data_IF_924045883251
#
_entry.id   IF_924045883251
#
_cell.length_a   1.000
_cell.length_b   1.000
_cell.length_c   1.000
_cell.angle_alpha   90.00
_cell.angle_beta   90.00
_cell.angle_gamma   90.00
#
_symmetry.space_group_name_H-M   'P 1'
#
loop_
_entity.id
_entity.type
_entity.pdbx_description
1 polymer ?
#
# COMPACT_ATOMS: atom_id res chain seq x y z
N UNK A 1 -46.78 -22.30 -17.41
CA UNK A 1 -45.34 -22.56 -18.01
C UNK A 1 -45.10 -23.19 -18.78
N UNK A 2 -46.39 -24.02 -19.45
CA UNK A 2 -46.16 -24.74 -20.66
C UNK A 2 -46.09 -23.43 -21.58
N UNK A 3 -46.85 -22.53 -21.63
CA UNK A 3 -47.00 -21.56 -23.17
C UNK A 3 -45.49 -20.85 -23.11
N UNK A 4 -44.83 -20.75 -21.91
CA UNK A 4 -43.67 -19.97 -22.03
C UNK A 4 -42.36 -21.26 -22.83
N UNK A 5 -42.72 -22.55 -22.39
CA UNK A 5 -42.16 -23.71 -23.24
C UNK A 5 -42.37 -23.95 -24.57
N UNK A 6 -43.44 -23.06 -24.95
CA UNK A 6 -44.18 -23.38 -26.67
C UNK A 6 -43.42 -21.90 -26.98
N UNK A 7 -43.38 -20.99 -26.59
CA UNK A 7 -42.73 -19.36 -27.22
C UNK A 7 -41.37 -20.08 -27.70
N UNK A 8 -40.35 -20.63 -26.69
CA UNK A 8 -39.10 -20.60 -26.46
C UNK A 8 -38.83 -21.87 -27.69
N UNK A 9 -39.37 -22.37 -27.92
CA UNK A 9 -39.50 -23.83 -29.12
C UNK A 9 -39.64 -23.13 -30.32
N UNK A 10 -40.03 -22.40 -30.45
CA UNK A 10 -41.17 -20.73 -31.61
C UNK A 10 -39.43 -20.56 -31.97
N UNK A 11 -39.07 -19.65 -30.96
CA UNK A 11 -37.78 -18.48 -30.70
C UNK A 11 -36.76 -19.69 -31.24
N UNK A 12 -36.55 -20.40 -31.09
CA UNK A 12 -35.04 -21.82 -31.41
C UNK A 12 -35.61 -21.81 -32.21
N UNK A 13 -36.57 -22.26 -33.10
CA UNK A 13 -37.18 -22.67 -34.54
C UNK A 13 -36.60 -21.68 -35.26
N UNK A 14 -36.75 -20.04 -35.27
CA UNK A 14 -37.10 -18.67 -36.09
C UNK A 14 -35.35 -18.86 -35.99
N UNK A 15 -34.73 -18.97 -34.86
CA UNK A 15 -33.62 -18.52 -35.01
C UNK A 15 -32.73 -19.60 -35.48
N UNK A 16 -32.49 -20.37 -35.74
CA UNK A 16 -32.39 -21.96 -36.68
C UNK A 16 -32.14 -21.38 -37.93
N UNK A 17 -33.75 -21.48 -38.28
CA UNK A 17 -33.79 -21.06 -39.86
C UNK A 17 -33.59 -19.70 -40.30
N UNK A 18 -33.10 -18.66 -39.38
CA UNK A 18 -32.83 -17.26 -40.24
C UNK A 18 -31.26 -16.81 -40.26
N UNK A 19 -31.04 -17.57 -38.85
CA UNK A 19 -29.80 -17.57 -38.74
C UNK A 19 -28.58 -18.79 -39.00
N UNK A 20 -28.51 -20.09 -39.03
CA UNK A 20 -27.77 -20.98 -39.22
C UNK A 20 -27.76 -21.77 -40.73
N UNK A 21 -28.79 -21.60 -41.37
CA UNK A 21 -29.31 -22.13 -42.67
C UNK A 21 -28.13 -21.25 -43.53
N UNK A 22 -28.19 -19.97 -43.81
CA UNK A 22 -27.18 -18.99 -44.89
C UNK A 22 -25.78 -19.58 -44.52
N UNK A 23 -25.58 -20.15 -43.58
CA UNK A 23 -23.86 -20.89 -43.07
C UNK A 23 -23.22 -21.53 -44.05
N UNK A 24 -24.55 -22.86 -43.82
CA UNK A 24 -24.58 -23.74 -44.89
C UNK A 24 -23.62 -23.90 -46.12
N UNK A 25 -24.77 -22.85 -47.18
CA UNK A 25 -24.51 -22.57 -48.20
C UNK A 25 -23.25 -22.06 -48.53
N UNK A 26 -22.35 -21.58 -47.85
CA UNK A 26 -21.08 -21.11 -47.72
C UNK A 26 -20.28 -22.04 -48.78
N UNK A 27 -19.95 -21.68 -50.26
CA UNK A 27 -18.92 -22.35 -50.90
C UNK A 27 -18.03 -22.69 -50.10
N UNK A 28 -16.86 -24.35 -50.52
CA UNK A 28 -16.04 -24.05 -50.02
C UNK A 28 -14.43 -22.98 -49.89
N UNK A 29 -14.57 -22.61 -51.28
CA UNK A 29 -13.77 -21.63 -51.63
C UNK A 29 -13.70 -20.46 -50.51
N UNK A 30 -14.71 -20.07 -50.58
CA UNK A 30 -15.05 -18.63 -49.15
C UNK A 30 -14.75 -18.83 -47.70
N UNK A 31 -14.79 -20.24 -47.43
CA UNK A 31 -14.95 -20.89 -46.05
C UNK A 31 -13.43 -20.78 -45.84
N UNK A 32 -12.56 -20.97 -46.67
CA UNK A 32 -11.24 -21.56 -47.14
C UNK A 32 -10.23 -20.21 -46.89
N UNK A 33 -11.03 -18.97 -47.78
CA UNK A 33 -10.73 -17.89 -47.67
C UNK A 33 -10.74 -16.79 -46.12
N UNK A 34 -11.83 -17.30 -45.40
CA UNK A 34 -12.13 -16.37 -44.32
C UNK A 34 -11.61 -16.95 -43.44
N UNK A 35 -10.93 -18.68 -43.10
CA UNK A 35 -9.87 -19.36 -42.40
C UNK A 35 -8.85 -18.81 -42.40
N UNK A 36 -8.06 -18.31 -44.00
CA UNK A 36 -7.05 -17.83 -44.36
C UNK A 36 -6.98 -16.36 -43.57
N UNK A 37 -7.72 -15.42 -43.37
CA UNK A 37 -8.02 -13.96 -43.52
C UNK A 37 -7.76 -14.31 -41.73
N UNK A 38 -8.56 -15.08 -41.06
CA UNK A 38 -8.54 -14.83 -39.82
C UNK A 38 -7.24 -15.47 -39.10
N UNK A 39 -6.27 -16.35 -39.28
CA UNK A 39 -5.20 -17.03 -39.33
C UNK A 39 -3.91 -15.32 -39.55
N UNK A 40 -4.49 -14.77 -40.63
CA UNK A 40 -3.19 -13.64 -41.08
C UNK A 40 -3.13 -12.60 -40.02
N UNK A 41 -4.68 -12.67 -39.61
CA UNK A 41 -5.19 -12.10 -38.74
C UNK A 41 -4.25 -11.90 -37.19
N UNK A 42 -4.90 -12.72 -36.69
CA UNK A 42 -4.02 -13.58 -35.41
C UNK A 42 -2.36 -14.00 -35.73
N UNK A 43 -1.47 -14.29 -36.18
CA UNK A 43 -0.59 -14.53 -36.64
C UNK A 43 0.44 -12.75 -36.49
N UNK A 44 -0.58 -11.73 -37.05
CA UNK A 44 -0.04 -10.22 -37.43
C UNK A 44 0.06 -9.70 -36.63
N UNK A 45 -1.08 -9.75 -35.48
CA UNK A 45 -1.09 -10.04 -33.86
C UNK A 45 -0.44 -10.16 -32.74
N UNK A 46 -0.05 -11.78 -32.78
CA UNK A 46 0.85 -12.12 -32.22
C UNK A 46 2.36 -11.79 -32.45
N UNK A 47 2.73 -11.44 -33.51
CA UNK A 47 3.72 -10.50 -34.01
C UNK A 47 4.31 -9.10 -33.74
N UNK A 48 2.94 -8.79 -33.53
CA UNK A 48 3.03 -7.16 -33.47
C UNK A 48 3.54 -6.79 -31.65
N UNK A 49 2.80 -8.41 -31.04
CA UNK A 49 2.99 -8.17 -29.70
C UNK A 49 4.60 -8.42 -28.62
N UNK A 50 4.54 -9.77 -29.69
CA UNK A 50 6.34 -10.64 -29.54
C UNK A 50 6.60 -8.90 -30.17
N UNK A 51 7.30 -8.31 -30.96
CA UNK A 51 7.68 -7.16 -31.47
C UNK A 51 7.80 -5.99 -30.74
N UNK A 52 6.46 -5.32 -29.71
CA UNK A 52 6.90 -4.60 -28.93
C UNK A 52 7.23 -4.64 -27.29
N UNK A 53 6.82 -6.41 -26.92
CA UNK A 53 7.86 -6.89 -25.87
C UNK A 53 9.59 -7.13 -26.23
N UNK A 54 9.67 -7.30 -27.47
CA UNK A 54 11.10 -7.47 -27.86
C UNK A 54 12.18 -5.74 -27.25
N UNK A 55 11.01 -4.76 -28.55
CA UNK A 55 11.70 -3.60 -28.37
C UNK A 55 11.59 -2.57 -26.85
N UNK A 56 10.21 -3.16 -25.93
CA UNK A 56 10.83 -2.79 -24.42
C UNK A 56 11.73 -3.32 -24.22
N UNK A 57 12.64 -4.80 -23.95
CA UNK A 57 13.37 -5.36 -23.43
C UNK A 57 14.73 -4.70 -24.22
N UNK A 58 14.36 -4.14 -25.49
CA UNK A 58 15.77 -3.89 -26.32
C UNK A 58 15.89 -2.78 -26.01
N UNK A 59 15.35 -2.03 -25.16
CA UNK A 59 15.09 0.01 -25.15
C UNK A 59 15.41 0.12 -23.43
N UNK A 60 16.35 -0.97 -22.96
CA UNK A 60 17.03 -0.40 -22.05
C UNK A 60 18.35 0.05 -22.88
N UNK A 61 18.25 1.65 -23.51
CA UNK A 61 18.84 2.81 -23.88
C UNK A 61 20.51 2.72 -22.65
N UNK A 62 20.84 1.77 -22.41
CA UNK A 62 22.29 2.05 -21.58
C UNK A 62 22.64 3.58 -22.07
N UNK A 63 22.63 4.34 -21.63
CA UNK A 63 23.57 6.00 -21.33
C UNK A 63 24.46 5.07 -20.85
N UNK A 64 25.52 5.09 -22.13
CA UNK A 64 27.08 5.05 -21.38
C UNK A 64 27.21 5.99 -20.44
N UNK A 65 27.25 5.36 -18.84
CA UNK A 65 27.33 6.26 -17.71
C UNK A 65 28.65 6.48 -17.17
N UNK A 66 29.02 7.70 -17.97
CA UNK A 66 29.78 8.11 -17.03
C UNK A 66 29.94 7.50 -15.82
N UNK A 67 30.95 6.54 -15.62
CA UNK A 67 30.62 6.08 -13.77
C UNK A 67 31.17 7.22 -12.99
N UNK A 68 30.99 8.07 -12.47
CA UNK A 68 31.58 9.08 -11.26
C UNK A 68 31.26 8.16 -10.19
N UNK A 69 32.14 8.65 -9.51
CA UNK A 69 32.10 8.02 -7.96
C UNK A 69 31.33 7.87 -6.73
N UNK A 70 30.60 8.72 -7.49
CA UNK A 70 29.15 9.23 -6.49
C UNK A 70 28.34 8.32 -6.84
N UNK A 71 27.90 7.73 -7.82
CA UNK A 71 26.92 6.60 -8.15
C UNK A 71 27.36 5.22 -7.86
N UNK A 72 28.67 5.28 -7.71
CA UNK A 72 29.07 3.94 -6.85
C UNK A 72 28.82 3.67 -5.84
N UNK A 73 29.18 5.15 -4.92
CA UNK A 73 28.64 4.85 -3.25
C UNK A 73 27.39 5.05 -3.23
N UNK A 74 26.39 5.39 -3.67
CA UNK A 74 24.72 5.43 -3.48
C UNK A 74 24.54 4.12 -3.62
N UNK A 75 24.87 3.03 -4.48
CA UNK A 75 24.63 1.66 -4.89
C UNK A 75 24.86 0.66 -3.81
N UNK A 76 25.84 0.96 -3.41
CA UNK A 76 26.59 0.33 -1.97
C UNK A 76 26.07 0.62 -0.63
N UNK A 77 25.52 2.11 -0.47
CA UNK A 77 24.71 2.33 0.56
C UNK A 77 23.20 1.64 0.60
N UNK A 78 22.22 1.27 -0.66
CA UNK A 78 21.26 0.45 -1.08
C UNK A 78 21.88 -0.58 -0.82
N UNK A 79 22.47 -0.88 -1.34
CA UNK A 79 23.09 -2.70 -1.11
C UNK A 79 23.07 -2.88 0.59
N UNK A 80 23.87 -2.25 1.15
CA UNK A 80 24.39 -2.56 2.39
C UNK A 80 23.18 -2.16 3.39
N UNK A 81 22.19 -1.59 3.20
CA UNK A 81 20.87 -1.22 3.96
C UNK A 81 20.08 -1.96 3.99
N UNK A 82 19.79 -2.76 2.44
CA UNK A 82 18.77 -3.70 2.74
C UNK A 82 19.09 -5.19 2.76
N UNK A 83 20.47 -5.26 3.12
CA UNK A 83 20.85 -6.73 3.62
C UNK A 83 20.83 -6.35 5.15
N UNK A 84 20.83 -5.36 5.92
CA UNK A 84 20.93 -5.51 7.18
C UNK A 84 19.66 -5.08 7.78
N UNK A 85 18.66 -4.68 7.10
CA UNK A 85 17.09 -4.28 7.26
C UNK A 85 16.49 -5.43 7.23
N UNK A 86 16.56 -7.06 6.03
CA UNK A 86 16.19 -7.88 5.52
C UNK A 86 16.26 -9.21 6.19
N UNK A 87 16.76 -8.97 7.57
CA UNK A 87 17.38 -10.35 8.35
C UNK A 87 16.22 -11.18 9.00
N UNK A 88 15.29 -11.78 8.60
CA UNK A 88 14.29 -12.19 9.33
C UNK A 88 15.38 -13.98 9.59
N UNK A 89 14.94 -13.13 11.02
CA UNK A 89 15.92 -14.25 12.50
C UNK A 89 14.83 -15.52 12.27
N UNK A 90 15.18 -16.63 11.81
CA UNK A 90 14.80 -17.86 11.79
C UNK A 90 14.37 -18.27 13.82
N UNK A 91 13.08 -18.73 14.36
CA UNK A 91 12.53 -19.11 15.57
C UNK A 91 13.65 -19.90 15.95
N UNK A 92 13.96 -19.50 16.83
CA UNK A 92 15.26 -19.87 18.06
C UNK A 92 17.12 -19.32 17.67
N UNK A 93 17.09 -18.43 16.63
CA UNK A 93 18.43 -18.29 16.93
C UNK A 93 18.84 -16.88 17.48
N UNK A 94 19.64 -17.23 17.92
CA UNK A 94 20.26 -15.49 18.88
C UNK A 94 21.14 -14.62 17.80
N UNK A 95 19.76 -14.21 16.64
CA UNK A 95 20.19 -12.82 15.87
C UNK A 95 21.05 -11.69 17.12
N UNK A 96 22.46 -11.37 16.69
CA UNK A 96 22.77 -10.38 17.65
C UNK A 96 24.19 -10.01 16.67
N UNK A 97 23.37 -9.19 15.18
CA UNK A 97 23.76 -8.55 14.49
C UNK A 97 23.69 -7.25 14.72
N UNK A 98 24.19 -6.27 15.25
CA UNK A 98 23.55 -5.07 15.39
C UNK A 98 23.81 -4.30 14.10
N UNK A 99 22.31 -3.55 13.66
CA UNK A 99 22.25 -3.51 12.00
C UNK A 99 23.19 -2.28 11.74
N UNK A 100 23.22 -1.43 12.86
CA UNK A 100 24.20 -0.54 12.72
C UNK A 100 25.34 -0.79 12.92
N UNK A 101 26.38 -1.74 13.23
CA UNK A 101 27.58 -2.29 12.99
C UNK A 101 28.11 -2.74 12.01
N UNK A 102 26.68 -3.93 11.40
CA UNK A 102 26.76 -4.85 10.52
C UNK A 102 27.00 -3.65 9.10
N UNK A 103 26.27 -2.42 9.00
CA UNK A 103 26.27 -1.80 8.17
C UNK A 103 27.34 -1.03 8.35
N UNK A 104 27.99 -0.32 9.10
CA UNK A 104 29.30 -0.01 9.09
C UNK A 104 30.65 -1.18 8.38
N UNK A 105 30.56 -2.18 8.51
CA UNK A 105 31.55 -3.47 8.13
C UNK A 105 31.39 -3.13 6.85
N UNK A 106 29.63 -3.49 6.49
CA UNK A 106 29.54 -3.24 4.76
C UNK A 106 30.23 -2.33 4.08
N UNK A 107 30.02 -1.34 5.12
CA UNK A 107 30.34 0.03 3.96
C UNK A 107 32.06 -0.11 4.00
N UNK A 108 32.64 -0.78 4.52
CA UNK A 108 34.23 -1.14 4.67
C UNK A 108 34.92 -0.62 5.54
N UNK A 109 34.22 -0.45 7.11
CA UNK A 109 34.57 0.60 8.13
C UNK A 109 34.57 -1.03 8.94
N UNK A 110 35.28 -0.24 10.38
CA UNK A 110 35.42 -1.39 11.49
C UNK A 110 34.64 -0.48 12.29
N UNK A 111 34.52 -1.58 13.28
CA UNK A 111 33.50 -0.91 14.93
C UNK A 111 34.89 -1.47 15.68
N UNK A 112 34.91 -0.35 16.84
CA UNK A 112 35.49 -0.05 18.50
C UNK A 112 34.09 0.20 19.44
N UNK A 113 34.28 -0.74 20.40
CA UNK A 113 33.21 -0.24 21.65
C UNK A 113 33.74 0.66 22.56
N UNK A 114 33.55 2.03 22.90
CA UNK A 114 34.09 3.01 23.35
C UNK A 114 32.98 2.96 24.63
N UNK A 115 33.70 3.23 25.75
CA UNK A 115 32.97 3.23 26.90
C UNK A 115 32.97 4.75 27.64
N UNK A 116 31.77 5.15 28.04
CA UNK A 116 31.18 6.93 28.23
C UNK A 116 32.31 6.73 29.35
N UNK A 117 33.12 7.58 29.90
CA UNK A 117 33.59 8.10 31.03
C UNK A 117 33.05 8.61 32.50
N UNK A 118 31.60 9.57 31.80
CA UNK A 118 31.17 9.96 32.73
C UNK A 118 29.75 9.53 33.40
N UNK A 119 29.48 8.13 32.45
CA UNK A 119 28.28 7.54 32.46
C UNK A 119 28.38 5.95 32.89
N UNK A 120 29.48 5.64 32.20
CA UNK A 120 30.31 4.23 32.25
C UNK A 120 29.43 3.20 31.00
N UNK A 121 28.50 3.89 30.29
CA UNK A 121 28.00 3.04 29.23
C UNK A 121 28.59 2.98 27.68
N UNK A 122 28.81 1.51 27.33
CA UNK A 122 29.43 1.32 26.27
C UNK A 122 28.46 1.58 24.78
N UNK A 123 29.25 2.14 23.98
CA UNK A 123 28.69 2.74 22.55
C UNK A 123 29.73 1.97 21.66
N UNK A 124 28.71 1.91 20.28
CA UNK A 124 29.81 1.47 19.03
C UNK A 124 29.92 2.75 18.20
N UNK A 125 31.42 2.78 17.89
CA UNK A 125 32.18 3.73 17.06
C UNK A 125 32.29 2.92 15.45
N UNK A 126 31.65 3.35 14.20
CA UNK A 126 32.17 3.09 13.14
C UNK A 126 33.44 4.12 12.68
N UNK A 127 34.29 3.14 12.63
CA UNK A 127 35.94 4.03 12.21
C UNK A 127 35.69 3.46 10.51
N UNK A 128 35.72 4.58 9.66
CA UNK A 128 35.26 4.30 7.85
C UNK A 128 36.04 5.86 7.67
N UNK A 129 37.29 5.67 6.34
CA UNK A 129 37.54 6.91 5.61
C UNK A 129 38.57 7.67 6.97
N UNK A 130 38.93 7.00 7.65
CA UNK A 130 39.83 7.70 8.88
C UNK A 130 39.03 8.58 9.65
N UNK A 131 37.53 8.64 9.80
CA UNK A 131 36.95 9.30 10.28
C UNK A 131 35.65 8.56 11.24
N UNK A 132 35.63 8.82 12.25
CA UNK A 132 34.89 8.36 13.21
C UNK A 132 33.42 8.59 13.60
N UNK A 133 32.49 7.82 13.66
CA UNK A 133 30.96 8.08 13.88
C UNK A 133 30.38 7.28 14.58
N UNK A 134 29.68 7.99 15.85
CA UNK A 134 28.66 6.72 16.52
C UNK A 134 27.67 5.84 15.31
N UNK A 135 27.90 4.31 15.89
CA UNK A 135 27.35 3.80 14.14
C UNK A 135 25.83 3.79 13.99
N UNK A 136 25.00 4.49 14.95
CA UNK A 136 23.84 4.30 14.96
C UNK A 136 23.54 6.00 14.33
N UNK A 137 24.04 6.72 14.67
CA UNK A 137 24.57 8.37 13.60
C UNK A 137 24.72 8.24 12.76
N UNK A 138 25.98 7.28 12.63
CA UNK A 138 26.27 6.87 10.78
C UNK A 138 25.19 6.19 9.66
N UNK A 139 24.39 5.32 10.50
CA UNK A 139 23.46 4.30 10.29
C UNK A 139 22.21 4.99 9.41
N UNK A 140 21.31 6.23 10.38
CA UNK A 140 20.72 6.70 10.05
C UNK A 140 20.90 7.85 9.11
N UNK A 141 22.36 8.52 9.18
CA UNK A 141 22.74 9.87 7.98
C UNK A 141 23.01 9.14 6.74
N UNK A 142 23.26 7.96 6.90
CA UNK A 142 23.09 7.35 5.28
C UNK A 142 21.79 7.18 4.83
N UNK A 143 21.04 6.47 5.85
CA UNK A 143 19.84 6.33 5.35
C UNK A 143 18.53 7.80 5.36
N UNK A 144 18.82 8.84 5.82
CA UNK A 144 18.61 10.33 5.32
C UNK A 144 19.62 10.96 3.96
N UNK A 145 20.58 10.68 3.54
CA UNK A 145 21.18 10.69 1.77
C UNK A 145 20.23 9.41 0.72
N UNK A 146 19.00 8.98 0.99
CA UNK A 146 18.14 9.64 0.65
C UNK A 146 18.18 10.87 -0.56
N UNK A 147 18.24 10.74 -1.48
CA UNK A 147 18.41 11.80 -2.21
C UNK A 147 17.43 13.02 -2.28
N UNK A 148 18.02 13.90 -1.72
CA UNK A 148 17.12 15.23 -1.44
C UNK A 148 16.81 15.68 -2.44
N UNK A 149 15.54 14.93 -3.86
CA UNK A 149 15.00 14.89 -4.36
C UNK A 149 14.13 15.78 -4.30
N UNK A 150 14.27 17.07 -3.90
CA UNK A 150 13.58 18.39 -3.90
C UNK A 150 13.10 18.71 -5.91
N UNK A 151 13.50 17.89 -6.51
CA UNK A 151 12.56 17.85 -8.10
C UNK A 151 11.89 17.26 -8.95
N UNK A 152 11.97 15.66 -8.38
CA UNK A 152 11.20 15.11 -8.53
C UNK A 152 9.47 15.43 -8.70
N UNK A 153 9.34 15.32 -10.14
CA UNK A 153 7.27 15.09 -9.96
C UNK A 153 7.28 13.75 -9.29
N UNK A 154 5.76 13.72 -8.77
CA UNK A 154 5.33 12.50 -8.41
C UNK A 154 5.35 11.34 -9.18
N UNK A 155 5.47 10.21 -8.74
CA UNK A 155 5.47 9.24 -9.55
C UNK A 155 4.23 8.30 -9.78
N UNK A 156 4.23 7.63 -10.60
CA UNK A 156 2.89 6.88 -10.77
C UNK A 156 2.31 5.92 -9.86
N UNK A 157 3.44 5.36 -9.19
CA UNK A 157 2.99 4.42 -7.86
C UNK A 157 2.47 5.56 -6.92
N UNK A 158 3.14 6.59 -7.03
CA UNK A 158 2.61 7.51 -5.70
C UNK A 158 1.32 7.88 -5.87
N UNK A 159 0.74 8.03 -7.24
CA UNK A 159 -0.47 8.63 -7.62
C UNK A 159 -1.36 7.55 -7.55
N UNK A 160 -1.03 6.50 -7.84
CA UNK A 160 -1.69 5.13 -7.46
C UNK A 160 -1.93 4.64 -6.05
N UNK A 161 -0.46 4.97 -4.87
CA UNK A 161 -0.93 4.69 -3.77
C UNK A 161 -1.68 5.32 -2.80
N UNK A 162 -1.98 6.72 -3.60
CA UNK A 162 -2.31 7.70 -2.89
C UNK A 162 -1.95 8.39 -1.68
N UNK A 163 -0.78 7.92 -1.60
CA UNK A 163 0.15 9.18 -0.84
C UNK A 163 1.99 9.20 -1.07
N UNK A 164 2.62 10.18 0.02
CA UNK A 164 3.93 9.67 -0.29
C UNK A 164 4.17 10.81 1.11
N UNK A 165 5.37 10.16 1.50
CA UNK A 165 6.12 10.84 2.46
C UNK A 165 6.71 12.07 2.26
N UNK A 166 7.23 13.34 3.12
CA UNK A 166 7.17 14.32 2.56
C UNK A 166 6.79 16.05 3.81
N UNK A 167 7.45 16.66 4.10
CA UNK A 167 7.29 17.76 4.52
C UNK A 167 6.31 18.93 3.53
N UNK A 168 6.23 20.34 3.91
CA UNK A 168 4.93 21.12 3.23
C UNK A 168 6.13 21.72 2.04
N UNK A 169 7.37 22.10 2.10
CA UNK A 169 8.24 22.65 1.28
C UNK A 169 8.59 21.38 0.05
N UNK A 170 8.71 20.10 0.85
CA UNK A 170 8.55 18.73 -0.12
C UNK A 170 7.42 18.33 -1.30
N UNK A 171 6.77 19.65 -1.54
CA UNK A 171 5.67 18.98 -2.09
C UNK A 171 6.14 18.80 -3.80
N UNK A 172 5.88 17.59 -3.90
CA UNK A 172 6.57 16.91 -5.26
C UNK A 172 5.71 17.72 -6.29
N UNK A 173 6.25 18.25 -7.51
CA UNK A 173 5.55 18.72 -8.58
C UNK A 173 4.32 17.64 -9.54
N UNK A 174 3.27 18.19 -10.18
CA UNK A 174 2.28 17.15 -10.38
C UNK A 174 1.48 16.78 -8.87
N UNK A 175 2.02 16.62 -7.75
CA UNK A 175 0.90 16.09 -6.77
C UNK A 175 -0.48 16.89 -6.94
N UNK A 176 -1.08 16.15 -7.03
CA UNK A 176 -2.80 16.99 -7.39
C UNK A 176 -3.27 17.84 -6.18
N UNK A 177 -3.70 18.87 -6.56
CA UNK A 177 -4.29 20.04 -5.97
C UNK A 177 -5.04 19.42 -4.16
N UNK A 178 -6.01 18.92 -4.80
CA UNK A 178 -6.66 18.19 -3.52
C UNK A 178 -6.39 17.23 -2.30
N UNK A 179 -4.76 17.04 -2.53
CA UNK A 179 -4.37 16.34 -1.69
C UNK A 179 -3.89 17.32 -0.39
N UNK A 180 -3.90 16.48 0.77
CA UNK A 180 -3.58 16.92 1.94
C UNK A 180 -2.81 16.43 2.69
N UNK A 181 -1.63 17.28 3.55
CA UNK A 181 -0.80 17.31 3.91
C UNK A 181 -1.00 17.00 5.72
N UNK A 182 -0.16 16.28 6.46
CA UNK A 182 -0.40 15.83 8.10
C UNK A 182 1.15 15.19 8.51
N UNK A 183 1.19 15.51 9.72
CA UNK A 183 2.04 15.27 10.72
C UNK A 183 3.58 16.25 10.80
N UNK A 184 3.32 18.08 10.06
CA UNK A 184 4.58 18.46 9.56
C UNK A 184 5.74 18.50 10.94
N UNK A 185 7.16 18.24 10.73
CA UNK A 185 8.11 18.70 11.45
C UNK A 185 7.75 16.79 12.05
N UNK A 186 7.29 16.00 12.03
CA UNK A 186 7.51 14.61 12.42
C UNK A 186 8.11 13.69 11.57
N UNK A 187 8.80 12.47 11.51
CA UNK A 187 9.07 11.47 10.72
C UNK A 187 7.84 10.86 9.76
N UNK A 188 6.59 11.59 10.34
CA UNK A 188 5.32 10.77 9.77
C UNK A 188 4.74 11.95 8.63
N UNK A 189 5.49 13.01 8.74
CA UNK A 189 4.92 13.96 7.32
C UNK A 189 4.98 13.49 5.91
N UNK A 190 3.47 13.79 5.51
CA UNK A 190 3.05 13.23 4.76
C UNK A 190 2.02 13.74 3.65
N UNK A 191 2.34 13.80 2.32
CA UNK A 191 0.79 13.83 1.65
C UNK A 191 0.13 12.96 1.02
N UNK A 192 -0.85 13.07 1.24
CA UNK A 192 -2.31 12.14 0.55
C UNK A 192 -3.39 12.12 -0.11
N UNK A 193 -3.66 11.64 -0.56
CA UNK A 193 -5.26 11.70 -1.25
C UNK A 193 -5.96 11.72 -0.39
N UNK A 194 -6.77 12.74 -0.15
CA UNK A 194 -8.24 12.85 0.76
C UNK A 194 -8.64 11.71 0.28
N UNK A 195 -9.28 10.56 1.09
CA UNK A 195 -10.23 9.48 0.43
C UNK A 195 -11.57 10.02 0.39
N UNK A 196 -11.40 9.75 -0.82
CA UNK A 196 -13.31 10.10 -0.94
C UNK A 196 -14.17 9.98 -0.51
N UNK A 197 -13.64 10.48 0.87
CA UNK A 197 -15.08 9.74 1.95
C UNK A 197 -16.40 10.05 1.58
N UNK A 198 -17.11 9.52 0.84
CA UNK A 198 -18.25 9.32 1.65
C UNK A 198 -18.08 8.22 2.62
N UNK A 199 -18.24 8.78 3.91
CA UNK A 199 -17.50 8.05 4.78
C UNK A 199 -18.99 6.79 4.99
N UNK A 200 -18.27 5.61 5.04
CA UNK A 200 -19.22 4.80 5.00
C UNK A 200 -20.56 4.68 6.24
N UNK A 201 -21.92 3.99 5.84
CA UNK A 201 -22.91 4.21 6.01
C UNK A 201 -22.80 3.95 7.60
N UNK A 202 -21.81 2.98 7.65
CA UNK A 202 -21.54 2.44 8.90
C UNK A 202 -20.01 2.03 9.17
N UNK A 203 -19.32 1.79 10.54
CA UNK A 203 -18.17 1.07 10.47
C UNK A 203 -18.42 -0.04 12.13
N UNK A 204 -17.79 -0.66 12.15
CA UNK A 204 -17.77 -1.43 13.42
C UNK A 204 -15.90 -1.45 14.31
N UNK A 205 -15.64 -0.46 14.00
CA UNK A 205 -14.77 -0.20 15.38
C UNK A 205 -14.85 0.37 16.23
N UNK A 206 -14.24 -0.03 16.96
CA UNK A 206 -14.76 0.38 18.65
C UNK A 206 -16.41 -0.36 18.52
N UNK A 207 -16.62 -1.65 18.67
CA UNK A 207 -17.97 -2.53 18.58
C UNK A 207 -17.94 -3.89 18.69
N UNK A 208 -18.46 -3.75 19.35
CA UNK A 208 -18.66 -5.53 20.30
C UNK A 208 -19.95 -5.83 20.08
N UNK A 209 -20.77 -7.14 20.13
CA UNK A 209 -21.75 -7.56 20.55
C UNK A 209 -23.31 -7.62 19.34
N UNK A 210 -23.96 -8.09 19.52
CA UNK A 210 -25.32 -8.61 18.46
C UNK A 210 -26.42 -7.95 18.83
N UNK A 211 -27.32 -7.86 17.79
CA UNK A 211 -28.52 -6.70 17.85
C UNK A 211 -29.23 -7.22 16.73
N UNK A 212 -30.53 -7.01 17.56
CA UNK A 212 -31.40 -6.66 16.57
C UNK A 212 -32.63 -5.07 16.31
N UNK A 213 -32.15 -4.67 17.27
CA UNK A 213 -32.59 -3.50 17.50
C UNK A 213 -31.60 -2.10 17.58
N UNK A 214 -31.81 -0.85 17.54
CA UNK A 214 -31.42 0.18 17.99
C UNK A 214 -30.59 -0.09 19.29
N UNK A 215 -32.01 -0.12 20.18
CA UNK A 215 -32.08 0.33 21.74
C UNK A 215 -30.89 -0.81 22.32
N UNK A 216 -30.81 -2.41 21.90
CA UNK A 216 -30.02 -3.19 22.17
C UNK A 216 -28.47 -2.53 22.57
N UNK A 217 -27.81 -1.42 21.60
CA UNK A 217 -26.63 -1.18 21.40
C UNK A 217 -26.22 0.03 22.49
N UNK A 218 -25.53 0.28 23.38
CA UNK A 218 -25.50 1.13 23.77
C UNK A 218 -23.88 2.01 23.85
N UNK A 219 -23.25 3.37 23.64
CA UNK A 219 -21.87 3.53 23.58
C UNK A 219 -21.37 3.14 25.49
N UNK A 220 -20.85 2.65 25.32
CA UNK A 220 -20.03 2.09 26.57
C UNK A 220 -18.67 2.84 26.60
N UNK A 221 -18.84 3.99 27.54
CA UNK A 221 -17.39 4.96 27.31
C UNK A 221 -17.65 5.54 28.56
N UNK A 222 -16.35 6.22 29.20
CA UNK A 222 -16.43 6.94 30.84
C UNK A 222 -15.07 7.86 30.18
N UNK A 223 -15.60 9.27 29.58
CA UNK A 223 -14.37 9.43 29.00
C UNK A 223 -14.31 11.14 28.56
N UNK A 224 -13.67 12.01 29.04
CA UNK A 224 -13.47 13.68 28.65
C UNK A 224 -13.45 13.75 27.39
N UNK A 225 -14.37 13.83 26.14
CA UNK A 225 -13.68 14.41 25.10
C UNK A 225 -14.52 12.80 23.64
N UNK A 226 -14.87 12.03 24.09
CA UNK A 226 -15.35 11.03 23.10
C UNK A 226 -14.44 10.08 22.05
N UNK A 227 -13.19 10.13 22.24
CA UNK A 227 -11.98 9.26 21.95
C UNK A 227 -11.83 7.65 22.33
N UNK A 228 -12.63 7.35 23.86
CA UNK A 228 -12.84 5.99 24.17
C UNK A 228 -13.93 5.22 24.38
N UNK A 229 -14.34 4.54 24.01
CA UNK A 229 -15.72 3.79 24.18
C UNK A 229 -15.61 2.29 23.18
N UNK A 230 -16.61 1.64 23.97
CA UNK A 230 -17.25 0.82 23.13
C UNK A 230 -18.60 0.87 22.43
N UNK A 231 -19.18 0.62 20.88
CA UNK A 231 -20.65 0.25 20.64
C UNK A 231 -20.98 -1.03 21.37
N UNK A 232 -21.90 -1.52 22.80
CA UNK A 232 -21.89 -2.75 22.54
C UNK A 232 -23.31 -3.03 23.14
N UNK A 233 -23.65 -3.93 23.06
CA UNK A 233 -25.05 -4.75 24.18
C UNK A 233 -24.79 -5.08 25.42
N UNK A 234 -23.23 -5.14 25.62
CA UNK A 234 -22.78 -5.53 27.11
C UNK A 234 -22.04 -4.16 27.61
N UNK A 235 -22.44 -3.77 28.40
CA UNK A 235 -21.94 -2.14 28.44
C UNK A 235 -20.93 -2.22 29.45
N UNK A 236 -21.76 -3.44 30.78
CA UNK A 236 -21.06 -3.30 31.66
C UNK A 236 -19.79 -4.00 32.19
N UNK A 237 -19.05 -4.87 30.79
CA UNK A 237 -17.84 -5.01 30.60
C UNK A 237 -16.68 -3.76 30.37
N UNK A 238 -17.35 -2.57 30.11
CA UNK A 238 -16.86 -1.23 30.25
C UNK A 238 -16.52 -0.34 31.15
N UNK A 239 -17.47 -0.52 32.08
CA UNK A 239 -17.36 0.47 33.05
C UNK A 239 -16.10 0.93 33.71
N UNK A 240 -15.46 0.41 34.26
CA UNK A 240 -13.67 0.80 34.31
C UNK A 240 -12.18 0.33 33.25
N UNK A 241 -13.00 0.18 32.29
CA UNK A 241 -11.84 0.06 30.74
C UNK A 241 -11.08 1.11 30.10
N UNK A 242 -11.34 2.44 30.45
CA UNK A 242 -11.18 3.55 30.33
C UNK A 242 -10.56 4.48 31.51
N UNK A 243 -9.34 4.49 31.35
CA UNK A 243 -8.34 5.71 32.42
C UNK A 243 -7.80 6.88 31.73
N UNK A 244 -8.10 6.66 30.54
CA UNK A 244 -7.54 8.35 29.41
C UNK A 244 -7.82 8.76 28.95
N UNK A 245 -8.06 10.31 29.43
CA UNK A 245 -8.54 11.55 28.57
C UNK A 245 -8.16 12.00 26.90
N UNK A 246 -7.36 11.12 26.68
CA UNK A 246 -6.90 11.56 25.43
C UNK A 246 -8.09 11.68 24.21
N UNK A 247 -8.20 12.65 23.27
CA UNK A 247 -9.17 12.62 22.26
C UNK A 247 -8.57 11.92 21.29
N UNK A 248 -9.21 10.55 20.40
CA UNK A 248 -8.79 9.95 19.13
C UNK A 248 -9.71 11.17 17.99
N UNK A 249 -8.97 11.84 17.56
CA UNK A 249 -9.58 12.62 16.76
C UNK A 249 -10.20 11.73 15.39
N UNK A 250 -10.12 10.52 15.05
CA UNK A 250 -10.22 9.52 13.96
C UNK A 250 -11.73 8.56 14.87
N UNK A 251 -12.12 8.83 16.01
CA UNK A 251 -13.09 8.02 16.86
C UNK A 251 -13.97 8.07 16.08
N UNK A 252 -15.25 7.21 15.70
CA UNK A 252 -16.52 6.95 15.22
C UNK A 252 -17.53 8.07 15.58
N UNK A 253 -17.43 8.65 16.75
CA UNK A 253 -18.36 9.58 17.70
C UNK A 253 -18.04 11.13 17.22
N UNK A 254 -16.35 11.12 16.69
CA UNK A 254 -16.30 12.38 16.57
C UNK A 254 -16.03 12.85 15.23
N UNK A 255 -16.66 12.06 14.31
CA UNK A 255 -17.16 11.87 12.47
C UNK A 255 -18.04 11.45 12.40
N UNK A 256 -19.22 11.78 12.91
CA UNK A 256 -20.55 11.75 13.40
C UNK A 256 -21.27 10.79 13.41
N UNK A 257 -20.76 9.67 13.62
CA UNK A 257 -21.26 8.22 13.71
C UNK A 257 -22.11 7.93 15.26
N UNK A 258 -23.37 7.75 15.22
CA UNK A 258 -24.03 7.33 16.42
C UNK A 258 -24.02 5.86 16.83
N UNK A 259 -23.77 5.16 18.19
CA UNK A 259 -24.03 3.93 17.84
C UNK A 259 -25.22 3.10 17.94
N UNK A 260 -25.45 2.27 17.27
CA UNK A 260 -26.80 1.03 17.43
C UNK A 260 -26.61 0.28 16.12
N UNK A 261 -27.42 -0.61 15.88
CA UNK A 261 -27.57 -1.83 15.38
C UNK A 261 -28.00 -1.25 13.62
N UNK A 262 -26.20 -2.25 13.13
CA UNK A 262 -25.73 -2.57 11.91
C UNK A 262 -26.99 -4.12 11.66
N UNK A 263 -28.29 -3.66 11.15
CA UNK A 263 -29.47 -4.65 10.96
C UNK A 263 -28.81 -5.36 9.72
N UNK A 264 -28.02 -5.34 8.80
CA UNK A 264 -27.64 -6.07 7.70
C UNK A 264 -26.35 -7.20 8.26
N UNK A 265 -26.00 -7.20 8.98
CA UNK A 265 -24.97 -8.04 9.81
C UNK A 265 -25.51 -8.37 11.20
N UNK A 266 -26.82 -7.85 11.58
CA UNK A 266 -27.00 -7.83 13.35
C UNK A 266 -26.07 -7.98 14.06
N UNK A 267 -24.98 -6.73 13.88
CA UNK A 267 -24.00 -6.35 15.14
C UNK A 267 -24.09 -4.94 15.85
N UNK A 268 -23.81 -5.12 16.46
CA UNK A 268 -23.58 -3.36 17.19
C UNK A 268 -22.93 -2.64 16.36
N UNK A 269 -22.51 -1.56 15.94
CA UNK A 269 -21.74 -0.35 15.55
C UNK A 269 -22.20 1.07 15.42
N UNK A 270 -21.11 1.76 14.53
CA UNK A 270 -21.22 3.12 14.46
C UNK A 270 -22.00 3.36 13.23
N UNK A 271 -23.02 4.06 13.13
CA UNK A 271 -24.09 4.49 11.89
C UNK A 271 -24.09 5.87 11.63
N UNK A 272 -24.30 6.22 10.54
CA UNK A 272 -24.79 7.56 10.29
C UNK A 272 -26.08 7.13 9.64
#
# INVERSE_FOLDING_TARGET
MEERLKQDKQIKTKLQKHFLTPLKNIPKWLKISLITSITIIVLSYAYLEYKTTKEQNNNWYTPEMVYDSTTSDILKIEECYDQVTNVECEEGQVCMTNPASSFCVCMGGTIEIKTNEETGDQYGVCKINEEEYEEWEYFRSQASQEVEDTTSNITEQELTQGWYWGSLDQKKPGTPDNWIHSGEGTRSAKWYKPEDTELPAYTIEYSEGTCTTDSECIWAGEGCGGGHGMCTNEPEKYEDAITTCDIVENFPSNLGYTCGCIETISKCGWKK
#
